data_IF_495216352290
#
_entry.id   IF_495216352290
#
_cell.length_a   1.000
_cell.length_b   1.000
_cell.length_c   1.000
_cell.angle_alpha   90.00
_cell.angle_beta   90.00
_cell.angle_gamma   90.00
#
_symmetry.space_group_name_H-M   'P 1'
#
loop_
_entity.id
_entity.type
_entity.pdbx_description
1 polymer ?
#
# COMPACT_ATOMS: atom_id res chain seq x y z
N UNK A 1 57.78 3.08 -16.49
CA UNK A 1 56.99 3.98 -16.88
C UNK A 1 56.29 4.49 -15.97
N UNK A 2 55.98 6.03 -15.65
CA UNK A 2 55.09 6.51 -14.59
C UNK A 2 53.82 6.26 -14.21
N UNK A 3 53.22 5.13 -14.31
CA UNK A 3 52.24 4.47 -14.27
C UNK A 3 52.57 3.37 -12.89
N UNK A 4 51.95 4.35 -11.90
CA UNK A 4 51.70 2.95 -10.80
C UNK A 4 51.21 1.92 -10.47
N UNK A 5 49.80 1.96 -11.18
CA UNK A 5 48.91 0.97 -11.70
C UNK A 5 49.48 0.32 -12.09
N UNK A 6 50.12 -0.40 -12.99
CA UNK A 6 50.91 -1.08 -13.63
C UNK A 6 51.24 -2.55 -13.22
N UNK A 7 50.53 -3.22 -13.21
CA UNK A 7 51.03 -4.86 -12.70
C UNK A 7 52.22 -5.67 -13.04
N UNK A 8 52.99 -5.68 -14.37
CA UNK A 8 54.15 -5.48 -14.09
C UNK A 8 54.72 -4.92 -15.59
N UNK A 9 56.01 -5.11 -16.35
CA UNK A 9 56.36 -3.91 -17.31
C UNK A 9 55.75 -5.90 -18.41
N UNK A 10 55.41 -6.82 -18.25
CA UNK A 10 55.34 -8.07 -19.18
C UNK A 10 54.49 -9.21 -18.71
N UNK A 11 52.99 -8.77 -18.56
CA UNK A 11 52.11 -9.97 -17.71
C UNK A 11 52.23 -11.32 -18.40
N UNK A 12 53.02 -11.60 -19.97
CA UNK A 12 52.53 -12.64 -19.97
C UNK A 12 53.99 -13.60 -20.00
N UNK A 13 55.05 -13.29 -19.55
CA UNK A 13 56.00 -13.61 -18.65
C UNK A 13 56.62 -13.36 -17.49
N UNK A 14 55.97 -13.29 -16.84
CA UNK A 14 56.06 -12.06 -15.43
C UNK A 14 55.40 -11.84 -14.56
N UNK A 15 55.26 -12.80 -13.33
CA UNK A 15 54.50 -12.07 -12.11
C UNK A 15 55.51 -11.63 -11.15
N UNK A 16 54.43 -10.39 -10.50
CA UNK A 16 54.99 -9.87 -9.36
C UNK A 16 54.54 -10.41 -8.15
N UNK A 17 55.39 -11.47 -7.12
CA UNK A 17 54.94 -12.22 -6.16
C UNK A 17 54.36 -11.54 -5.18
N UNK A 18 55.15 -10.06 -5.01
CA UNK A 18 54.91 -9.13 -3.91
C UNK A 18 54.66 -7.69 -4.00
N UNK A 19 54.15 -7.63 -5.41
CA UNK A 19 53.45 -6.10 -5.42
C UNK A 19 54.16 -5.31 -5.39
N UNK A 20 55.93 -5.02 -5.42
CA UNK A 20 56.81 -4.30 -4.86
C UNK A 20 57.72 -3.53 -5.94
N UNK A 21 56.89 -3.11 -6.94
CA UNK A 21 57.85 -2.50 -7.85
C UNK A 21 57.95 -0.90 -7.60
N UNK A 22 59.30 -1.04 -7.76
CA UNK A 22 59.53 0.55 -6.74
C UNK A 22 58.64 1.85 -7.08
N UNK A 23 58.26 2.44 -5.89
CA UNK A 23 57.50 3.52 -6.10
C UNK A 23 57.41 4.66 -6.25
N UNK A 24 57.33 5.23 -7.89
CA UNK A 24 57.28 6.58 -8.14
C UNK A 24 57.39 7.62 -7.30
N UNK A 25 58.80 8.34 -7.42
CA UNK A 25 59.27 9.45 -6.64
C UNK A 25 60.68 9.40 -5.87
N UNK A 26 61.68 10.38 -5.55
CA UNK A 26 62.55 10.11 -5.33
C UNK A 26 62.57 10.09 -3.79
N UNK A 27 62.96 8.86 -3.55
CA UNK A 27 62.95 8.68 -2.12
C UNK A 27 63.03 7.24 -1.24
N UNK A 28 62.69 6.45 -2.38
CA UNK A 28 61.98 4.97 -2.17
C UNK A 28 60.96 4.99 -1.11
N UNK A 29 59.89 3.67 -1.34
CA UNK A 29 58.88 3.52 -0.25
C UNK A 29 59.48 3.76 1.46
N UNK A 30 59.48 4.62 1.23
CA UNK A 30 59.57 4.94 3.12
C UNK A 30 58.62 4.52 3.84
N UNK A 31 58.72 3.01 4.12
CA UNK A 31 57.76 2.74 5.47
C UNK A 31 57.48 3.77 6.41
N UNK A 32 55.95 4.37 6.29
CA UNK A 32 56.07 4.96 7.88
C UNK A 32 56.46 4.37 9.10
N UNK A 33 56.54 5.05 9.88
CA UNK A 33 56.87 4.34 11.09
C UNK A 33 55.71 3.22 11.45
N UNK A 34 56.22 2.20 11.67
CA UNK A 34 54.77 1.54 12.30
C UNK A 34 54.41 1.92 13.85
N UNK A 35 53.36 3.00 13.92
CA UNK A 35 52.82 3.64 14.60
C UNK A 35 51.48 3.61 14.79
N UNK A 36 50.60 2.99 15.53
CA UNK A 36 49.07 2.92 15.83
C UNK A 36 48.11 3.93 14.80
N UNK A 37 48.00 2.77 13.81
CA UNK A 37 46.15 2.96 13.68
C UNK A 37 46.34 1.72 12.95
N UNK A 38 45.72 0.64 13.56
CA UNK A 38 45.41 -0.46 13.22
C UNK A 38 43.86 -0.23 11.87
N UNK A 39 44.01 0.06 10.65
CA UNK A 39 42.44 0.39 10.11
C UNK A 39 41.46 -0.92 9.96
N UNK A 40 41.89 -1.84 10.22
CA UNK A 40 41.44 -3.16 10.61
C UNK A 40 40.00 -3.11 11.97
N UNK A 41 40.68 -2.16 13.07
CA UNK A 41 40.42 -1.85 14.13
C UNK A 41 38.73 -1.14 14.33
N UNK A 42 38.30 -0.24 13.46
CA UNK A 42 37.05 0.04 13.21
C UNK A 42 36.26 -0.52 11.81
N UNK A 43 36.84 -1.48 11.02
CA UNK A 43 36.25 -2.37 10.41
C UNK A 43 35.60 -3.42 11.32
N UNK A 44 34.21 -3.33 11.73
CA UNK A 44 33.30 -4.55 12.48
C UNK A 44 33.06 -5.06 10.94
N UNK A 45 33.38 -6.56 10.65
CA UNK A 45 32.96 -7.66 10.04
C UNK A 45 31.52 -8.02 10.69
N UNK A 46 30.55 -7.84 10.29
CA UNK A 46 29.34 -8.37 10.43
C UNK A 46 29.57 -9.96 10.02
N UNK A 47 30.14 -11.00 10.81
CA UNK A 47 30.16 -12.32 10.64
C UNK A 47 28.87 -13.29 10.91
N UNK A 48 27.62 -12.57 10.14
CA UNK A 48 26.56 -12.60 10.10
C UNK A 48 26.71 -13.65 8.89
N UNK A 49 26.15 -14.61 8.61
CA UNK A 49 25.73 -15.63 7.16
C UNK A 49 24.63 -14.90 6.46
N UNK A 50 24.60 -14.86 4.98
CA UNK A 50 24.00 -14.15 4.13
C UNK A 50 22.78 -14.19 4.49
N UNK A 51 21.75 -13.66 4.64
CA UNK A 51 20.29 -13.90 4.89
C UNK A 51 19.53 -14.82 3.66
N UNK A 52 19.64 -16.07 4.00
CA UNK A 52 18.89 -16.79 2.81
C UNK A 52 17.87 -16.50 1.99
N UNK A 53 17.55 -16.45 0.46
CA UNK A 53 16.61 -16.14 -0.40
C UNK A 53 14.84 -16.46 0.31
N UNK A 54 14.43 -15.55 0.77
CA UNK A 54 12.84 -16.08 0.91
C UNK A 54 12.37 -16.68 -0.04
N UNK A 55 11.74 -18.12 0.35
CA UNK A 55 10.68 -18.93 -0.21
C UNK A 55 9.64 -18.32 -0.72
N UNK A 56 9.26 -19.43 -2.17
CA UNK A 56 8.34 -18.82 -2.99
C UNK A 56 7.03 -18.01 -2.02
N UNK A 57 6.44 -18.83 -1.04
CA UNK A 57 4.85 -18.42 -0.48
C UNK A 57 5.94 -17.06 0.67
N UNK A 58 6.98 -17.12 1.27
CA UNK A 58 7.47 -15.89 1.79
C UNK A 58 7.29 -14.64 0.75
N UNK A 59 7.53 -14.57 -0.72
CA UNK A 59 7.80 -13.52 -1.53
C UNK A 59 6.14 -13.10 -1.93
N UNK A 60 4.83 -14.56 -1.90
CA UNK A 60 3.96 -14.27 -2.16
C UNK A 60 3.09 -13.33 -0.97
N UNK A 61 3.63 -14.03 -0.12
CA UNK A 61 3.22 -13.29 1.24
C UNK A 61 2.99 -11.78 1.37
N UNK A 62 4.83 -11.26 0.88
CA UNK A 62 5.29 -9.91 0.91
C UNK A 62 4.96 -9.52 -0.28
N UNK A 63 4.28 -9.78 -1.30
CA UNK A 63 3.99 -9.14 -2.25
C UNK A 63 2.53 -8.57 -1.98
N UNK A 64 1.67 -9.35 -1.85
CA UNK A 64 0.03 -9.22 -0.93
C UNK A 64 -0.05 -8.21 -0.08
N UNK A 65 0.74 -8.80 1.15
CA UNK A 65 0.91 -6.83 1.90
C UNK A 65 1.50 -5.83 1.21
N UNK A 66 2.20 -5.79 0.58
CA UNK A 66 2.69 -4.56 -0.02
C UNK A 66 1.33 -4.08 -0.96
N UNK A 67 0.84 -4.81 -1.59
CA UNK A 67 -0.02 -4.37 -2.72
C UNK A 67 -1.41 -4.12 -1.98
N UNK A 68 -1.71 -4.87 -0.69
CA UNK A 68 -2.71 -3.78 0.34
C UNK A 68 -2.48 -2.77 0.62
N UNK A 69 -1.33 -2.42 1.49
CA UNK A 69 -0.60 -1.27 1.87
C UNK A 69 -0.60 -0.07 0.59
N UNK A 70 -0.33 -0.49 -0.60
CA UNK A 70 -0.22 0.63 -1.76
C UNK A 70 -1.67 0.65 -2.04
N UNK A 71 -2.43 -0.44 -2.20
CA UNK A 71 -4.09 -0.12 -2.69
C UNK A 71 -4.52 1.22 -1.36
N UNK A 72 -4.42 0.69 -0.09
CA UNK A 72 -4.79 1.66 1.04
C UNK A 72 -4.49 3.19 0.37
N UNK A 73 -2.71 3.27 0.30
CA UNK A 73 -2.60 4.53 0.44
C UNK A 73 -3.04 5.66 -0.99
N UNK A 74 -3.65 4.73 -1.48
CA UNK A 74 -3.88 4.97 -3.05
C UNK A 74 -5.45 5.14 -2.83
N UNK A 75 -6.01 4.93 -2.20
CA UNK A 75 -7.67 5.38 -1.63
C UNK A 75 -7.78 6.39 -0.96
N UNK A 76 -6.45 6.43 0.09
CA UNK A 76 -6.96 7.45 0.98
C UNK A 76 -6.15 8.45 0.37
N UNK A 77 -5.05 8.63 -0.62
CA UNK A 77 -4.63 9.87 -1.64
C UNK A 77 -5.69 10.60 -2.59
N UNK A 78 -6.86 9.31 -3.19
CA UNK A 78 -8.03 9.71 -3.93
C UNK A 78 -9.29 9.85 -2.94
N UNK A 79 -9.49 9.39 -1.85
CA UNK A 79 -10.71 10.64 -1.01
C UNK A 79 -10.53 11.65 -0.62
N UNK A 80 -9.28 11.78 -0.23
CA UNK A 80 -8.52 13.10 0.41
C UNK A 80 -8.75 13.98 -0.64
N UNK A 81 -8.70 13.99 -2.29
CA UNK A 81 -8.56 14.79 -3.27
C UNK A 81 -9.90 14.91 -3.34
N UNK A 82 -10.82 14.06 -3.18
CA UNK A 82 -12.43 14.20 -3.58
C UNK A 82 -13.31 15.16 -2.29
N UNK A 83 -13.63 16.54 -2.47
CA UNK A 83 -14.68 16.61 -1.48
C UNK A 83 -15.76 16.24 -0.88
N UNK A 84 -15.72 15.59 0.02
CA UNK A 84 -16.86 15.03 0.71
C UNK A 84 -17.01 13.45 0.05
N UNK A 85 -16.00 12.94 -0.71
CA UNK A 85 -15.84 11.19 -0.63
C UNK A 85 -15.40 10.41 0.50
N UNK A 86 -16.39 9.34 1.12
CA UNK A 86 -15.85 8.39 2.05
C UNK A 86 -16.60 6.77 1.64
N UNK A 87 -15.20 6.23 0.57
CA UNK A 87 -15.26 5.06 0.45
C UNK A 87 -14.26 4.55 1.37
N UNK A 88 -12.94 5.25 1.56
CA UNK A 88 -12.36 4.47 2.28
C UNK A 88 -12.28 4.39 3.85
N UNK A 89 -13.00 6.21 4.29
CA UNK A 89 -12.94 5.93 5.29
C UNK A 89 -14.29 5.29 6.44
N UNK A 90 -15.56 5.37 4.92
CA UNK A 90 -16.65 4.26 5.63
C UNK A 90 -16.82 2.66 5.51
N UNK A 91 -15.97 2.78 4.56
CA UNK A 91 -16.26 1.30 3.90
C UNK A 91 -15.13 0.69 3.72
N UNK A 92 -13.93 1.40 4.25
CA UNK A 92 -12.53 0.47 3.78
C UNK A 92 -12.15 -0.98 4.47
N UNK A 93 -11.31 -1.49 4.03
CA UNK A 93 -10.84 -2.48 4.59
C UNK A 93 -10.41 -2.73 6.43
N UNK A 94 -9.69 -1.12 6.47
CA UNK A 94 -9.06 -0.92 7.47
C UNK A 94 -10.53 -0.78 8.97
N UNK A 95 -11.99 -0.64 8.41
CA UNK A 95 -12.88 -0.43 8.99
C UNK A 95 -13.00 -1.63 10.03
N UNK A 96 -14.02 -2.26 10.81
CA UNK A 96 -14.22 -3.63 10.94
C UNK A 96 -15.93 -3.88 11.36
N UNK A 97 -16.65 -5.12 10.95
CA UNK A 97 -17.82 -5.74 11.09
C UNK A 97 -18.04 -5.17 12.51
N UNK A 98 -17.78 -4.98 13.67
CA UNK A 98 -18.39 -4.22 14.78
C UNK A 98 -18.28 -2.51 14.77
N UNK A 99 -17.53 -2.12 13.95
CA UNK A 99 -17.52 -0.33 13.95
C UNK A 99 -19.04 -0.84 12.76
N UNK A 100 -19.31 -1.22 11.89
CA UNK A 100 -20.13 -1.36 11.12
C UNK A 100 -21.74 -1.92 11.37
N UNK A 101 -21.58 -2.37 12.54
CA UNK A 101 -22.88 -2.43 13.30
C UNK A 101 -22.89 -1.54 14.35
N UNK A 102 -22.07 -0.64 14.49
CA UNK A 102 -22.15 0.03 15.46
C UNK A 102 -22.60 1.63 14.59
N UNK A 103 -22.05 1.91 13.28
CA UNK A 103 -22.54 2.90 12.38
C UNK A 103 -23.74 2.34 11.83
N UNK A 104 -24.54 1.04 11.79
CA UNK A 104 -25.67 1.10 11.13
C UNK A 104 -26.71 0.88 12.51
N UNK A 105 -26.59 1.29 13.53
CA UNK A 105 -27.44 1.21 14.52
C UNK A 105 -27.21 2.76 15.42
N UNK A 106 -26.20 3.61 15.28
CA UNK A 106 -26.19 4.42 16.16
C UNK A 106 -25.75 5.84 15.07
N UNK A 107 -25.37 5.69 13.73
CA UNK A 107 -24.70 6.74 12.82
C UNK A 107 -23.27 6.90 13.05
N UNK A 108 -22.66 6.19 13.76
CA UNK A 108 -20.97 6.56 14.38
C UNK A 108 -20.04 6.07 12.90
N UNK A 109 -19.42 7.03 12.54
CA UNK A 109 -18.79 7.12 11.17
C UNK A 109 -17.30 5.99 12.11
N UNK A 110 -17.22 4.84 10.97
CA UNK A 110 -16.42 3.83 11.69
C UNK A 110 -14.66 4.26 11.40
N UNK A 111 -14.46 4.79 10.58
CA UNK A 111 -13.19 6.00 10.52
C UNK A 111 -12.88 7.25 11.36
N UNK A 112 -14.02 7.92 11.60
CA UNK A 112 -13.90 9.02 12.33
C UNK A 112 -14.02 8.77 13.95
N UNK A 113 -14.72 7.80 14.35
CA UNK A 113 -15.65 7.76 15.87
C UNK A 113 -16.60 8.64 16.12
N UNK A 114 -17.22 9.51 14.99
CA UNK A 114 -17.99 10.45 15.67
C UNK A 114 -19.45 9.80 14.72
N UNK A 115 -20.47 10.66 16.13
CA UNK A 115 -21.94 10.65 15.36
C UNK A 115 -22.31 11.41 14.59
N UNK A 116 -22.43 11.05 12.91
CA UNK A 116 -22.85 11.90 11.78
C UNK A 116 -24.10 12.57 11.93
N UNK A 117 -24.22 13.75 12.31
CA UNK A 117 -26.21 14.13 12.27
C UNK A 117 -26.52 15.08 10.79
N UNK A 118 -27.51 15.57 10.49
CA UNK A 118 -28.36 16.32 9.68
C UNK A 118 -27.93 17.54 10.21
N UNK A 119 -27.20 18.57 9.51
CA UNK A 119 -27.31 19.90 9.52
C UNK A 119 -27.73 20.81 9.00
N UNK A 120 -28.81 20.34 8.29
CA UNK A 120 -30.40 21.22 7.54
C UNK A 120 -31.38 20.17 7.62
N UNK A 121 -32.75 20.85 6.78
CA UNK A 121 -33.56 19.79 6.53
C UNK A 121 -34.27 19.47 8.22
N UNK A 122 -35.29 19.01 8.02
CA UNK A 122 -36.32 18.80 8.59
C UNK A 122 -35.67 17.82 9.91
N UNK A 123 -34.51 16.78 9.74
CA UNK A 123 -34.35 16.11 10.88
C UNK A 123 -32.78 16.77 11.34
N UNK A 124 -32.74 18.11 10.98
CA UNK A 124 -31.50 18.76 11.94
C UNK A 124 -31.03 18.46 13.68
N UNK A 125 -29.91 17.79 13.99
CA UNK A 125 -29.31 17.59 14.94
C UNK A 125 -29.35 16.13 15.19
N UNK A 126 -30.59 15.22 14.35
CA UNK A 126 -31.08 13.74 14.12
C UNK A 126 -29.78 13.22 13.45
N UNK A 127 -29.20 11.68 14.30
CA UNK A 127 -28.06 11.14 13.64
C UNK A 127 -28.41 10.41 12.01
N UNK A 128 -27.76 10.43 11.58
CA UNK A 128 -27.61 10.18 10.07
C UNK A 128 -27.75 8.18 10.23
N UNK A 129 -28.50 7.85 10.17
CA UNK A 129 -28.29 6.38 10.32
C UNK A 129 -28.51 5.54 9.05
N UNK A 130 -27.50 4.99 8.74
CA UNK A 130 -27.73 4.48 7.31
C UNK A 130 -28.80 3.29 6.88
N UNK A 131 -28.99 2.57 6.20
CA UNK A 131 -30.07 1.50 5.74
C UNK A 131 -29.23 0.34 5.86
N UNK A 132 -27.77 0.38 5.28
CA UNK A 132 -26.87 -0.56 5.73
C UNK A 132 -25.48 -0.16 5.93
N UNK A 133 -24.79 -1.24 6.43
CA UNK A 133 -23.32 -0.51 7.48
C UNK A 133 -22.37 -1.83 6.74
N UNK A 134 -21.48 -1.44 5.61
CA UNK A 134 -20.63 -2.53 4.76
C UNK A 134 -19.30 -1.92 4.78
N UNK A 135 -18.73 -3.13 4.64
CA UNK A 135 -17.15 -3.34 4.51
C UNK A 135 -16.72 -3.69 3.36
N UNK A 136 -15.48 -3.16 2.77
CA UNK A 136 -14.16 -4.37 1.64
C UNK A 136 -14.02 -5.02 2.53
N UNK A 137 -13.29 -6.29 2.35
CA UNK A 137 -12.06 -7.10 3.42
C UNK A 137 -11.32 -6.91 2.52
N UNK A 138 -10.98 -6.11 1.31
CA UNK A 138 -9.55 -5.89 1.19
C UNK A 138 -9.15 -4.47 0.05
N UNK A 139 -8.30 -3.74 0.21
CA UNK A 139 -8.16 -2.28 -0.45
C UNK A 139 -8.23 -2.79 -1.82
N UNK A 140 -7.39 -3.51 -2.07
CA UNK A 140 -7.34 -3.93 -3.43
C UNK A 140 -8.66 -4.20 -4.03
N UNK A 141 -9.83 -5.08 -3.89
CA UNK A 141 -10.66 -5.15 -4.03
C UNK A 141 -11.29 -4.10 -3.95
N UNK A 142 -11.44 -2.83 -3.07
CA UNK A 142 -11.80 -1.45 -3.34
C UNK A 142 -11.33 -0.67 -4.72
N UNK A 143 -10.01 -0.43 -4.35
CA UNK A 143 -9.59 0.30 -5.48
C UNK A 143 -9.97 -0.41 -7.03
N UNK A 144 -10.21 -2.00 -7.12
CA UNK A 144 -10.27 -2.20 -8.44
C UNK A 144 -11.99 -1.76 -8.86
N UNK A 145 -12.46 -2.04 -7.46
CA UNK A 145 -14.19 -2.02 -8.55
C UNK A 145 -14.04 -0.23 -8.47
N UNK A 146 -13.41 0.79 -7.78
CA UNK A 146 -13.83 2.06 -8.23
C UNK A 146 -12.90 1.98 -9.93
N UNK A 147 -11.68 1.60 -9.86
CA UNK A 147 -10.92 1.43 -11.50
C UNK A 147 -12.45 1.02 -12.22
N UNK A 148 -12.65 -0.71 -12.05
CA UNK A 148 -13.67 -0.82 -13.16
C UNK A 148 -14.81 -0.04 -13.25
N UNK A 149 -15.58 0.82 -12.45
CA UNK A 149 -16.48 1.77 -12.54
C UNK A 149 -16.25 3.04 -13.03
N UNK A 150 -15.27 3.34 -12.86
CA UNK A 150 -14.22 4.89 -13.91
C UNK A 150 -14.06 4.42 -15.30
N UNK A 151 -13.77 2.98 -15.39
CA UNK A 151 -13.83 2.64 -17.00
C UNK A 151 -14.87 2.42 -17.36
N UNK A 152 -16.37 2.05 -17.05
CA UNK A 152 -17.63 1.88 -17.38
C UNK A 152 -17.90 3.49 -17.91
N UNK A 153 -17.83 4.40 -16.77
CA UNK A 153 -18.57 5.42 -17.29
C UNK A 153 -17.73 6.07 -18.08
N UNK A 154 -16.30 6.33 -18.30
CA UNK A 154 -15.51 7.20 -19.45
C UNK A 154 -16.41 5.95 -20.59
N UNK A 155 -17.25 4.65 -20.89
CA UNK A 155 -17.06 4.20 -21.99
C UNK A 155 -18.76 4.54 -22.48
N UNK A 156 -19.38 4.12 -21.25
CA UNK A 156 -20.92 3.88 -21.47
C UNK A 156 -21.28 5.61 -20.70
N UNK A 157 -22.27 5.55 -19.78
CA UNK A 157 -22.57 6.92 -19.52
C UNK A 157 -22.06 6.52 -17.45
N UNK A 158 -23.01 7.90 -16.97
CA UNK A 158 -23.06 7.97 -15.48
C UNK A 158 -24.02 6.35 -14.89
N UNK A 159 -25.13 6.23 -15.60
CA UNK A 159 -26.30 5.10 -15.10
C UNK A 159 -25.64 3.55 -14.93
N UNK A 160 -24.79 3.44 -16.85
CA UNK A 160 -24.45 2.02 -16.62
C UNK A 160 -23.02 1.83 -15.74
N UNK A 161 -22.31 2.74 -15.08
CA UNK A 161 -21.71 2.44 -13.85
C UNK A 161 -22.21 2.07 -12.34
N UNK A 162 -23.12 2.82 -12.13
CA UNK A 162 -23.72 2.62 -10.84
C UNK A 162 -24.56 1.08 -10.81
N UNK A 163 -23.79 -0.01 -12.08
CA UNK A 163 -24.56 -1.01 -11.69
C UNK A 163 -23.64 -2.08 -11.31
N UNK A 164 -24.35 -2.68 -10.06
CA UNK A 164 -23.45 -3.72 -8.79
C UNK A 164 -22.28 -4.26 -9.96
N UNK A 165 -21.08 -4.30 -9.48
CA UNK A 165 -19.62 -5.32 -10.07
C UNK A 165 -19.71 -6.09 -8.86
N UNK A 166 -19.89 -7.40 -10.15
CA UNK A 166 -19.62 -8.90 -9.53
C UNK A 166 -17.86 -9.48 -9.56
N UNK A 167 -17.85 -9.82 -8.68
CA UNK A 167 -16.35 -10.51 -8.11
C UNK A 167 -16.33 -11.56 -8.38
N UNK A 168 -17.44 -12.80 -8.12
CA UNK A 168 -17.07 -14.03 -8.20
C UNK A 168 -16.67 -14.72 -6.51
N UNK A 169 -16.28 -14.21 -5.83
CA UNK A 169 -15.99 -14.18 -4.37
C UNK A 169 -16.71 -13.07 -3.31
N UNK A 170 -16.44 -13.85 -1.66
CA UNK A 170 -16.51 -12.82 -0.95
C UNK A 170 -15.65 -11.86 -0.70
N UNK A 171 -16.06 -10.34 -1.03
CA UNK A 171 -15.16 -8.93 -1.03
C UNK A 171 -15.40 -8.17 0.41
N UNK A 172 -16.45 -8.45 1.17
CA UNK A 172 -17.05 -7.45 2.09
C UNK A 172 -18.25 -8.09 2.78
N UNK A 173 -18.26 -7.45 3.87
CA UNK A 173 -19.41 -7.77 5.03
C UNK A 173 -20.24 -6.68 5.59
N UNK A 174 -20.72 -6.99 6.36
CA UNK A 174 -22.11 -5.77 6.73
C UNK A 174 -22.94 -6.02 7.47
N UNK A 175 -23.77 -4.95 7.50
CA UNK A 175 -25.35 -5.33 8.31
C UNK A 175 -25.97 -4.60 7.73
N UNK A 176 -27.76 -4.94 7.62
CA UNK A 176 -28.81 -4.21 7.08
C UNK A 176 -29.25 -3.51 8.50
N UNK A 177 -29.88 -2.63 8.29
CA UNK A 177 -30.59 -1.76 9.75
C UNK A 177 -31.55 -2.42 10.28
N UNK A 178 -32.45 -3.26 8.95
CA UNK A 178 -33.73 -3.66 9.48
C UNK A 178 -33.28 -5.19 9.71
N UNK A 179 -33.33 -5.52 11.18
CA UNK A 179 -33.34 -6.99 11.71
C UNK A 179 -31.18 -7.12 12.18
N UNK A 180 -30.94 -6.28 11.79
CA UNK A 180 -29.12 -6.02 12.39
C UNK A 180 -28.80 -7.45 11.82
N UNK A 181 -29.34 -8.11 10.57
CA UNK A 181 -28.88 -9.24 9.67
C UNK A 181 -27.07 -9.15 9.75
N UNK A 182 -26.21 -10.22 9.87
CA UNK A 182 -25.33 -9.66 8.93
C UNK A 182 -24.80 -10.66 8.17
N UNK A 183 -24.08 -10.00 6.36
CA UNK A 183 -24.26 -10.88 5.87
C UNK A 183 -23.02 -10.64 5.13
N UNK A 184 -22.24 -10.85 3.87
CA UNK A 184 -21.19 -11.38 3.09
C UNK A 184 -21.79 -10.88 1.69
N UNK A 185 -21.05 -10.50 0.64
CA UNK A 185 -21.21 -9.73 -0.56
C UNK A 185 -20.11 -10.59 -1.60
N UNK A 186 -20.77 -10.48 -2.66
CA UNK A 186 -20.23 -10.78 -3.54
C UNK A 186 -20.26 -9.62 -4.74
N UNK A 187 -20.82 -8.08 -4.81
CA UNK A 187 -20.67 -7.20 -5.10
C UNK A 187 -20.50 -5.97 -4.71
N UNK A 188 -19.84 -5.49 -5.60
CA UNK A 188 -19.37 -3.72 -5.23
C UNK A 188 -20.77 -3.23 -5.91
N UNK A 189 -21.20 -1.80 -5.23
CA UNK A 189 -21.23 -0.69 -5.83
C UNK A 189 -20.47 0.69 -5.53
N UNK A 190 -20.29 1.61 -6.73
CA UNK A 190 -19.81 2.81 -7.06
C UNK A 190 -20.21 3.70 -7.05
N UNK A 191 -20.54 4.88 -6.34
CA UNK A 191 -20.89 6.04 -7.37
C UNK A 191 -20.40 6.96 -7.52
N UNK A 192 -19.87 7.92 -8.35
CA UNK A 192 -19.01 8.65 -9.17
C UNK A 192 -20.10 9.79 -8.99
N UNK A 193 -19.66 10.69 -9.12
CA UNK A 193 -20.14 12.12 -9.43
C UNK A 193 -20.42 12.61 -10.96
N UNK A 194 -20.65 13.66 -11.15
CA UNK A 194 -20.85 14.32 -12.87
C UNK A 194 -19.73 14.38 -13.83
N UNK A 195 -18.38 14.46 -12.78
CA UNK A 195 -17.14 14.49 -13.21
C UNK A 195 -16.22 12.59 -13.67
N UNK A 196 -16.99 12.06 -13.03
CA UNK A 196 -16.68 10.49 -13.00
C UNK A 196 -15.67 10.50 -11.67
N UNK A 197 -15.48 11.56 -10.20
CA UNK A 197 -14.77 11.24 -9.38
C UNK A 197 -15.78 9.98 -8.42
N UNK A 198 -15.07 9.10 -7.36
CA UNK A 198 -15.89 8.06 -6.66
C UNK A 198 -16.31 9.18 -5.57
N UNK A 199 -17.60 8.95 -5.63
CA UNK A 199 -18.09 9.76 -4.11
C UNK A 199 -18.48 8.65 -2.98
N UNK A 200 -18.06 7.33 -3.52
CA UNK A 200 -18.43 6.38 -2.33
C UNK A 200 -18.37 4.95 -3.04
N UNK A 201 -17.94 4.08 -2.20
CA UNK A 201 -17.91 2.79 -3.06
C UNK A 201 -18.07 1.98 -2.12
N UNK A 202 -18.74 0.75 -2.00
CA UNK A 202 -19.12 -0.52 -0.64
C UNK A 202 -19.77 -1.24 -1.53
N UNK A 203 -19.54 -2.54 -0.63
CA UNK A 203 -20.09 -4.05 -0.65
C UNK A 203 -21.88 -4.20 -0.74
N UNK A 204 -22.88 -4.62 -1.74
CA UNK A 204 -23.89 -5.13 -1.43
C UNK A 204 -24.66 -6.39 -2.42
N UNK A 205 -25.91 -6.22 -2.28
CA UNK A 205 -26.47 -7.02 -3.51
C UNK A 205 -26.68 -7.04 -4.45
N UNK A 206 -26.57 -7.79 -5.36
CA UNK A 206 -26.47 -7.45 -7.32
C UNK A 206 -27.50 -6.72 -7.08
N UNK A 207 -28.46 -5.94 -6.74
CA UNK A 207 -29.86 -5.45 -6.70
C UNK A 207 -31.03 -6.77 -8.03
#
# INVERSE_FOLDING_TARGET
GLNGYRYTLNPTGWVDPLGLEVCPGDGGCKKPAVGEQDPTAKVGVEEGEPTLPMTAEQRRARIDELAEANAYRRLDEMEQSIPGAHFLQKHGAQTTAEAQLERVTTGRNPGTGEIEIYTYGNNIGQPKIPSAATRFTSHRDQLNAIYRTKLVFRRNDLFESTKPIDFGRTIGNGYKRDGLQYKEYQHAIVILNGNGDPKTAYTGPKR
#
